data_IF_147529388926
#
_entry.id   IF_147529388926
#
_cell.length_a   1.000
_cell.length_b   1.000
_cell.length_c   1.000
_cell.angle_alpha   90.00
_cell.angle_beta   90.00
_cell.angle_gamma   90.00
#
_symmetry.space_group_name_H-M   'P 1'
#
loop_
_entity.id
_entity.type
_entity.pdbx_description
1 polymer ?
#
# COMPACT_ATOMS: atom_id res chain seq x y z
N UNK A 1 -20.08 20.66 1.86
CA UNK A 1 -19.43 20.08 0.55
C UNK A 1 -18.46 19.33 1.53
N UNK A 2 -18.76 18.09 1.13
CA UNK A 2 -17.39 16.57 2.14
C UNK A 2 -16.38 17.34 1.14
N UNK A 3 -15.45 17.24 2.16
CA UNK A 3 -14.14 17.07 2.05
C UNK A 3 -13.99 15.46 2.36
N UNK A 4 -13.47 14.51 1.07
CA UNK A 4 -13.28 13.74 1.39
C UNK A 4 -11.74 13.13 1.56
N UNK A 5 -11.63 13.30 3.04
CA UNK A 5 -9.99 13.06 3.26
C UNK A 5 -9.91 11.87 2.25
N UNK A 6 -8.87 12.11 0.94
CA UNK A 6 -8.20 11.19 -0.17
C UNK A 6 -7.11 10.77 1.01
N UNK A 7 -7.43 9.45 1.55
CA UNK A 7 -6.32 8.82 1.69
C UNK A 7 -5.11 8.48 1.32
N UNK A 8 -4.13 9.33 1.24
CA UNK A 8 -2.64 9.52 0.63
C UNK A 8 -2.13 7.46 1.25
N UNK A 9 -1.40 6.99 -0.25
CA UNK A 9 -0.83 5.58 -0.13
C UNK A 9 0.67 5.98 -0.38
N UNK A 10 1.71 5.65 0.23
CA UNK A 10 3.55 5.65 0.32
C UNK A 10 3.38 4.45 -0.99
N UNK A 11 4.05 5.09 -1.91
CA UNK A 11 4.46 4.65 -3.16
C UNK A 11 5.96 4.09 -3.32
N UNK A 12 6.44 4.66 -2.86
CA UNK A 12 8.08 4.85 -2.08
C UNK A 12 8.63 5.71 -1.34
N UNK A 13 9.90 5.16 -0.89
CA UNK A 13 10.67 6.17 0.08
C UNK A 13 12.10 6.76 -0.44
N UNK A 14 12.15 7.98 -0.15
CA UNK A 14 13.41 8.64 -0.22
C UNK A 14 14.22 8.12 0.23
N UNK A 15 15.85 7.40 -0.10
CA UNK A 15 16.56 6.74 0.14
C UNK A 15 18.18 8.03 0.81
N UNK A 16 18.17 8.84 -0.30
CA UNK A 16 19.06 9.16 -0.70
C UNK A 16 19.03 10.40 -1.53
N UNK A 17 20.07 11.16 -1.69
CA UNK A 17 20.25 12.75 -2.82
C UNK A 17 21.29 11.11 -3.93
N UNK A 18 20.75 12.38 -5.06
CA UNK A 18 21.76 11.45 -5.94
C UNK A 18 22.08 12.83 -7.05
N UNK A 19 23.63 13.00 -7.61
CA UNK A 19 23.81 14.07 -8.38
C UNK A 19 23.40 15.30 -7.22
N UNK A 20 23.87 16.25 -8.34
CA UNK A 20 24.02 17.56 -7.86
C UNK A 20 22.70 18.52 -8.29
N UNK A 21 22.03 18.00 -9.15
CA UNK A 21 20.82 19.04 -9.63
C UNK A 21 19.30 18.50 -8.62
N UNK A 22 19.60 18.12 -7.09
CA UNK A 22 18.86 17.88 -6.61
C UNK A 22 17.83 16.74 -6.58
N UNK A 23 18.22 15.48 -7.85
CA UNK A 23 17.84 14.08 -7.99
C UNK A 23 17.76 13.27 -6.66
N UNK A 24 17.26 12.32 -6.49
CA UNK A 24 17.08 11.73 -5.50
C UNK A 24 16.83 9.89 -5.60
N UNK A 25 17.59 9.12 -4.82
CA UNK A 25 17.46 7.80 -5.01
C UNK A 25 16.08 7.58 -4.56
N UNK A 26 15.23 6.69 -5.11
CA UNK A 26 14.10 5.89 -4.79
C UNK A 26 13.83 4.46 -4.21
N UNK A 27 13.56 3.90 -3.13
CA UNK A 27 12.89 2.41 -3.08
C UNK A 27 11.34 2.75 -3.29
N UNK A 28 11.30 1.39 -4.09
CA UNK A 28 9.66 1.44 -4.28
C UNK A 28 8.73 0.76 -3.45
N UNK A 29 7.76 1.23 -3.29
CA UNK A 29 6.87 0.36 -2.41
C UNK A 29 5.98 -0.37 -3.13
N UNK A 30 5.56 0.15 -4.01
CA UNK A 30 5.03 -0.06 -5.52
C UNK A 30 5.61 -0.75 -6.47
N UNK A 31 5.94 -1.75 -7.45
CA UNK A 31 6.58 -1.82 -8.30
C UNK A 31 6.04 -1.50 -9.91
N UNK A 32 5.99 -0.38 -9.87
CA UNK A 32 5.18 0.59 -11.20
C UNK A 32 5.95 1.25 -11.70
N UNK A 33 6.67 1.04 -12.73
CA UNK A 33 7.52 2.97 -13.03
C UNK A 33 6.37 3.78 -13.51
N UNK A 34 5.21 3.57 -14.21
CA UNK A 34 4.47 4.26 -14.67
C UNK A 34 3.47 5.43 -13.89
N UNK A 35 4.02 4.63 -12.46
CA UNK A 35 3.35 5.79 -11.47
C UNK A 35 3.93 7.05 -10.91
N UNK A 36 5.39 7.24 -11.79
CA UNK A 36 6.68 8.07 -11.69
C UNK A 36 6.63 9.13 -12.89
N UNK A 37 5.41 8.80 -13.90
CA UNK A 37 5.49 9.62 -14.78
C UNK A 37 5.56 11.08 -14.76
N UNK A 38 5.95 12.01 -15.48
CA UNK A 38 6.12 13.31 -15.60
C UNK A 38 4.80 14.32 -15.28
N UNK A 39 4.85 15.06 -14.68
CA UNK A 39 4.27 16.22 -14.18
C UNK A 39 3.08 15.48 -13.38
N UNK A 40 3.03 14.16 -12.54
CA UNK A 40 2.64 13.55 -11.75
C UNK A 40 2.60 14.32 -10.55
N UNK A 41 1.56 14.81 -10.02
CA UNK A 41 1.50 15.65 -8.57
C UNK A 41 1.38 14.12 -7.64
N UNK A 42 2.57 14.46 -6.70
CA UNK A 42 2.39 13.82 -5.61
C UNK A 42 2.66 14.27 -4.18
N UNK A 43 2.60 13.81 -3.13
CA UNK A 43 2.77 14.12 -1.62
C UNK A 43 4.33 13.81 -1.03
N UNK A 44 4.92 14.62 -0.72
CA UNK A 44 6.22 14.53 -0.21
C UNK A 44 5.66 14.55 1.49
N UNK A 45 6.38 13.77 2.16
CA UNK A 45 6.03 13.74 3.73
C UNK A 45 7.11 12.76 4.95
N UNK A 46 7.44 12.96 6.35
CA UNK A 46 8.66 11.95 6.78
C UNK A 46 8.74 12.67 7.87
N UNK A 47 9.35 12.15 8.54
CA UNK A 47 9.83 12.50 10.14
C UNK A 47 10.64 14.13 10.11
N UNK A 48 11.17 14.07 9.03
CA UNK A 48 11.76 15.85 9.23
C UNK A 48 11.14 16.71 8.17
N UNK A 49 10.16 16.47 7.61
CA UNK A 49 9.09 17.42 6.58
C UNK A 49 7.92 17.35 7.26
N UNK A 50 7.01 18.92 7.44
CA UNK A 50 5.65 18.91 6.85
C UNK A 50 5.13 17.79 5.75
N UNK A 51 3.93 17.49 5.61
CA UNK A 51 3.57 16.92 4.21
C UNK A 51 3.38 18.32 3.43
N UNK A 52 3.79 18.32 2.24
CA UNK A 52 4.11 19.29 0.76
C UNK A 52 4.15 18.53 -0.84
N UNK A 53 3.16 19.03 -1.28
CA UNK A 53 2.78 18.53 -2.53
C UNK A 53 4.22 18.93 -3.24
N UNK A 54 3.85 18.08 -4.29
CA UNK A 54 5.33 18.12 -5.27
C UNK A 54 4.94 17.93 -6.44
N UNK A 55 5.84 18.34 -7.54
CA UNK A 55 5.17 17.28 -8.89
C UNK A 55 6.62 17.02 -9.28
N UNK A 56 6.35 15.34 -10.25
CA UNK A 56 7.48 15.02 -10.59
C UNK A 56 8.07 15.30 -12.19
N UNK A 57 9.22 15.47 -11.81
CA UNK A 57 10.12 16.05 -13.33
C UNK A 57 10.29 15.13 -14.03
N UNK A 58 11.21 14.27 -13.64
CA UNK A 58 11.18 12.86 -14.51
C UNK A 58 11.55 11.56 -13.63
N UNK A 59 11.44 10.56 -13.93
CA UNK A 59 11.95 9.34 -13.14
C UNK A 59 12.32 8.35 -14.24
N UNK A 60 13.51 7.82 -13.89
CA UNK A 60 14.75 6.51 -14.64
C UNK A 60 15.16 5.55 -13.54
N UNK A 61 15.36 4.31 -14.36
CA UNK A 61 16.32 3.42 -13.76
C UNK A 61 17.79 3.78 -14.16
N UNK A 62 18.41 3.44 -13.44
CA UNK A 62 19.60 3.83 -13.58
C UNK A 62 20.86 2.92 -12.50
N UNK A 63 21.16 2.22 -13.51
CA UNK A 63 22.26 1.41 -12.50
C UNK A 63 21.59 0.14 -11.95
N UNK A 64 20.50 -0.44 -11.85
CA UNK A 64 19.44 -0.89 -10.33
C UNK A 64 19.26 0.18 -9.82
N UNK A 65 19.00 1.22 -10.40
CA UNK A 65 18.21 2.27 -9.28
C UNK A 65 17.28 2.89 -9.77
N UNK A 66 16.41 3.09 -8.78
CA UNK A 66 15.43 4.50 -9.18
C UNK A 66 15.74 5.72 -8.80
N UNK A 67 15.54 6.56 -10.14
CA UNK A 67 16.07 8.23 -9.44
C UNK A 67 14.55 8.78 -10.01
N UNK A 68 14.75 9.53 -9.04
CA UNK A 68 13.36 10.71 -9.06
C UNK A 68 14.08 12.02 -9.02
N UNK A 69 13.39 12.99 -9.74
CA UNK A 69 13.27 14.25 -9.92
C UNK A 69 12.36 15.13 -9.53
N UNK A 70 12.16 15.99 -8.75
CA UNK A 70 10.56 17.04 -8.45
C UNK A 70 11.39 17.72 -9.01
N UNK A 71 10.30 19.16 -9.37
CA UNK A 71 10.22 20.49 -9.64
C UNK A 71 10.44 21.12 -8.56
N UNK A 72 11.69 21.93 -8.71
CA UNK A 72 11.44 22.93 -7.68
C UNK A 72 12.42 22.37 -6.39
N UNK A 73 13.13 20.84 -6.57
CA UNK A 73 14.42 20.58 -5.38
C UNK A 73 15.51 20.59 -6.58
N UNK A 74 16.31 21.47 -6.83
CA UNK A 74 17.17 21.82 -8.03
C UNK A 74 18.70 21.80 -7.58
N UNK A 75 18.69 21.38 -5.58
CA UNK A 75 19.86 21.07 -5.15
C UNK A 75 20.27 20.11 -4.84
N UNK A 76 21.30 19.37 -4.56
CA UNK A 76 21.76 18.40 -3.44
C UNK A 76 21.10 18.69 -2.10
N UNK A 77 21.54 20.06 -1.65
CA UNK A 77 20.93 20.90 -0.67
C UNK A 77 19.74 20.77 0.11
N UNK A 78 19.11 20.98 -1.26
CA UNK A 78 17.23 20.88 -1.17
C UNK A 78 17.16 19.36 -1.34
N UNK A 79 17.43 18.58 -2.15
CA UNK A 79 16.97 16.84 -1.68
C UNK A 79 16.94 16.51 -0.30
N UNK A 80 18.37 16.45 0.30
CA UNK A 80 19.00 16.66 1.40
C UNK A 80 17.59 16.04 2.69
N UNK A 81 17.39 17.63 2.60
CA UNK A 81 15.54 17.73 3.72
C UNK A 81 14.91 17.07 3.49
N UNK A 82 14.54 15.65 1.80
CA UNK A 82 13.90 14.90 1.97
C UNK A 82 14.49 13.65 2.21
N UNK A 83 15.95 13.20 2.67
CA UNK A 83 15.82 12.04 2.45
C UNK A 83 15.40 11.03 3.96
N UNK A 84 14.35 10.33 3.55
CA UNK A 84 13.75 9.73 4.46
C UNK A 84 11.89 9.66 4.51
N UNK A 85 12.36 10.73 3.55
CA UNK A 85 10.58 10.97 3.33
C UNK A 85 9.70 9.93 2.46
N UNK A 86 8.60 9.77 2.76
CA UNK A 86 7.75 9.16 1.77
C UNK A 86 7.15 10.04 1.10
N UNK A 87 7.02 8.91 -0.48
CA UNK A 87 6.20 9.58 -1.75
C UNK A 87 5.07 8.83 -1.95
N UNK A 88 4.19 9.76 -1.84
CA UNK A 88 2.58 9.36 -1.50
C UNK A 88 1.94 10.04 -3.07
N UNK A 89 0.85 9.02 -3.24
CA UNK A 89 -0.35 9.56 -4.39
C UNK A 89 -1.84 9.36 -3.44
N UNK A 90 -2.87 9.81 -3.64
CA UNK A 90 -4.24 9.76 -3.77
C UNK A 90 -4.44 8.09 -3.83
N UNK A 91 -4.88 7.78 -2.94
CA UNK A 91 -5.47 6.19 -2.99
C UNK A 91 -6.19 5.78 -4.38
N UNK A 92 -7.28 6.49 -4.58
CA UNK A 92 -7.88 6.61 -5.86
C UNK A 92 -6.95 6.86 -7.16
N UNK A 93 -6.14 7.09 -7.04
CA UNK A 93 -5.11 7.19 -8.44
C UNK A 93 -3.59 6.00 -8.22
N UNK A 94 -3.98 5.16 -7.43
CA UNK A 94 -3.40 3.95 -7.87
C UNK A 94 -3.99 3.10 -8.94
N UNK A 95 -3.09 2.38 -9.21
CA UNK A 95 -3.21 1.21 -10.84
C UNK A 95 -4.03 0.30 -10.13
N UNK A 96 -4.75 0.02 -11.66
CA UNK A 96 -5.62 -1.22 -11.01
C UNK A 96 -4.84 -2.36 -11.02
N UNK A 97 -5.17 -2.98 -9.54
CA UNK A 97 -4.03 -4.42 -9.61
C UNK A 97 -4.90 -5.48 -10.62
N UNK A 98 -4.08 -6.22 -11.22
CA UNK A 98 -4.36 -7.40 -11.75
C UNK A 98 -5.49 -8.18 -11.49
N UNK A 99 -6.26 -9.01 -12.31
CA UNK A 99 -7.32 -9.69 -12.33
C UNK A 99 -7.51 -10.65 -10.97
N UNK A 100 -7.67 -10.89 -9.65
CA UNK A 100 -7.40 -11.59 -8.65
C UNK A 100 -6.87 -10.95 -7.68
N UNK A 101 -6.08 -9.98 -7.80
CA UNK A 101 -4.84 -9.80 -7.08
C UNK A 101 -5.99 -8.00 -6.30
N UNK A 102 -5.17 -7.60 -4.82
CA UNK A 102 -5.84 -6.62 -4.18
C UNK A 102 -4.80 -5.91 -3.59
N UNK A 103 -5.19 -4.65 -3.54
CA UNK A 103 -4.29 -3.63 -2.30
C UNK A 103 -4.54 -4.46 -1.13
N UNK A 104 -3.48 -4.41 -0.38
CA UNK A 104 -3.77 -5.17 0.77
C UNK A 104 -5.04 -4.03 1.64
N UNK A 105 -4.45 -2.61 1.66
CA UNK A 105 -5.22 -1.35 2.35
C UNK A 105 -6.86 -1.53 2.03
N UNK A 106 -7.41 -2.08 0.71
CA UNK A 106 -8.71 -2.13 0.17
C UNK A 106 -9.42 -2.88 1.14
N UNK A 107 -8.57 -3.78 1.45
CA UNK A 107 -8.88 -5.50 2.15
C UNK A 107 -9.81 -4.98 3.70
N UNK A 108 -9.06 -4.15 4.24
CA UNK A 108 -9.18 -4.00 5.68
C UNK A 108 -10.73 -3.25 5.74
N UNK A 109 -10.86 -3.63 6.96
CA UNK A 109 -12.54 -3.23 7.50
C UNK A 109 -13.30 -4.40 6.61
N UNK A 110 -13.06 -5.14 5.58
CA UNK A 110 -14.30 -5.64 5.27
C UNK A 110 -14.54 -6.70 6.30
N UNK A 111 -15.77 -7.50 6.05
CA UNK A 111 -16.31 -8.77 6.63
C UNK A 111 -16.02 -9.62 6.30
N UNK A 112 -15.72 -10.67 6.99
CA UNK A 112 -15.44 -12.10 6.32
C UNK A 112 -16.54 -13.10 7.06
N UNK A 113 -16.50 -14.17 5.79
CA UNK A 113 -17.50 -14.91 5.91
C UNK A 113 -17.25 -16.45 5.37
N UNK A 114 -17.57 -17.38 6.07
CA UNK A 114 -17.75 -18.79 5.40
C UNK A 114 -18.30 -18.66 4.40
N UNK A 115 -18.06 -19.99 3.52
CA UNK A 115 -18.85 -20.71 2.05
C UNK A 115 -20.34 -20.65 2.58
N UNK A 116 -20.62 -20.73 3.71
CA UNK A 116 -22.32 -21.22 3.79
C UNK A 116 -22.47 -19.71 4.41
N UNK A 117 -22.10 -18.67 4.59
CA UNK A 117 -22.30 -17.78 5.08
C UNK A 117 -22.33 -17.29 6.56
N UNK A 118 -21.81 -17.75 6.90
CA UNK A 118 -21.49 -17.95 8.61
C UNK A 118 -20.44 -16.43 8.74
N UNK A 119 -20.72 -15.57 9.79
CA UNK A 119 -19.48 -14.50 10.09
C UNK A 119 -18.39 -14.90 10.97
N UNK A 120 -17.47 -14.87 10.22
CA UNK A 120 -15.79 -15.05 11.28
C UNK A 120 -15.38 -13.57 11.87
N UNK A 121 -15.82 -12.80 11.50
CA UNK A 121 -15.23 -11.30 11.82
C UNK A 121 -14.37 -10.46 11.03
N UNK A 122 -14.30 -9.60 11.31
CA UNK A 122 -13.71 -8.23 10.76
C UNK A 122 -12.49 -7.77 10.26
N UNK A 123 -12.25 -7.86 8.84
CA UNK A 123 -10.03 -7.95 8.70
C UNK A 123 -9.79 -6.60 9.19
N UNK A 124 -8.93 -6.55 10.46
CA UNK A 124 -8.10 -5.57 11.37
C UNK A 124 -6.76 -5.58 10.92
N UNK A 125 -6.02 -6.13 9.89
CA UNK A 125 -4.91 -6.25 9.23
C UNK A 125 -4.73 -7.61 8.10
N UNK A 126 -3.69 -7.56 7.58
CA UNK A 126 -2.94 -8.60 6.43
C UNK A 126 -1.34 -8.50 7.04
N UNK A 127 -1.19 -9.61 7.64
CA UNK A 127 0.35 -9.45 8.23
C UNK A 127 0.84 -10.04 6.94
N UNK A 128 2.58 -10.07 7.31
CA UNK A 128 3.78 -10.99 6.35
C UNK A 128 4.04 -11.48 7.43
N UNK A 129 4.33 -12.97 6.84
CA UNK A 129 4.23 -13.60 8.12
C UNK A 129 5.61 -14.73 7.11
N UNK A 130 6.58 -14.52 7.02
CA UNK A 130 7.41 -15.02 6.28
C UNK A 130 7.44 -15.88 4.81
N UNK A 131 7.14 -14.69 4.15
CA UNK A 131 7.27 -15.06 2.79
C UNK A 131 5.68 -15.42 2.55
N UNK A 132 5.15 -15.78 3.66
CA UNK A 132 3.16 -15.87 3.21
C UNK A 132 2.14 -14.87 3.44
N UNK A 133 1.01 -14.33 3.16
CA UNK A 133 0.62 -13.19 4.09
C UNK A 133 -0.90 -14.14 4.44
N UNK A 134 -1.15 -13.20 5.90
CA UNK A 134 -2.16 -14.07 6.82
C UNK A 134 -2.81 -12.90 7.25
N UNK A 135 -4.29 -13.00 6.99
CA UNK A 135 -5.42 -12.52 7.16
C UNK A 135 -5.69 -12.85 8.97
N UNK A 136 -6.08 -11.11 9.48
CA UNK A 136 -5.86 -10.89 10.87
C UNK A 136 -7.39 -10.75 11.20
N UNK A 137 -8.80 -11.31 11.06
CA UNK A 137 -9.64 -11.50 11.69
C UNK A 137 -10.65 -11.22 13.25
N UNK A 138 -10.65 -9.82 13.14
CA UNK A 138 -11.35 -10.27 14.46
C UNK A 138 -12.46 -10.02 15.00
N UNK A 139 -13.51 -10.57 15.61
CA UNK A 139 -14.38 -10.90 16.48
C UNK A 139 -14.64 -10.43 17.78
N UNK A 140 -14.87 -9.50 18.54
CA UNK A 140 -15.29 -9.39 19.89
C UNK A 140 -13.76 -9.38 20.58
N UNK A 141 -13.88 -10.29 21.29
CA UNK A 141 -12.82 -10.63 21.92
C UNK A 141 -11.65 -11.97 21.22
N UNK A 142 -11.90 -12.94 20.10
CA UNK A 142 -11.70 -13.49 19.47
C UNK A 142 -10.74 -13.01 18.22
N UNK A 143 -9.32 -13.37 18.03
CA UNK A 143 -9.09 -13.15 16.68
C UNK A 143 -8.35 -14.88 15.94
N UNK A 144 -8.67 -14.40 14.47
CA UNK A 144 -8.66 -15.80 13.72
C UNK A 144 -7.53 -15.20 12.67
N UNK A 145 -6.59 -16.22 12.39
CA UNK A 145 -5.69 -16.46 11.46
C UNK A 145 -5.87 -16.82 10.39
N UNK A 146 -6.27 -16.47 9.12
CA UNK A 146 -6.21 -17.14 7.89
C UNK A 146 -5.30 -16.97 7.07
N UNK A 147 -4.58 -17.87 6.50
CA UNK A 147 -4.13 -18.16 5.29
C UNK A 147 -4.68 -16.90 3.61
N UNK A 148 -3.77 -15.82 3.49
CA UNK A 148 -3.99 -15.43 2.43
C UNK A 148 -3.37 -15.87 1.16
N UNK A 149 -4.25 -16.92 0.77
CA UNK A 149 -3.86 -18.50 0.01
C UNK A 149 -5.26 -18.26 -0.89
N UNK A 150 -5.22 -18.72 -2.28
CA UNK A 150 -6.13 -18.87 -3.14
C UNK A 150 -7.23 -20.05 -2.61
N UNK A 151 -6.65 -20.80 -1.87
CA UNK A 151 -7.23 -22.10 -1.35
C UNK A 151 -8.19 -21.70 -0.37
N UNK A 152 -8.17 -20.56 0.13
CA UNK A 152 -8.92 -20.46 1.32
C UNK A 152 -9.88 -19.15 0.98
N UNK A 153 -9.46 -18.23 -0.42
CA UNK A 153 -10.34 -17.34 -0.50
C UNK A 153 -11.55 -17.51 -1.63
N UNK A 154 -12.56 -18.08 -1.84
CA UNK A 154 -13.60 -17.77 -2.65
C UNK A 154 -13.75 -16.48 -3.32
N UNK A 155 -14.11 -15.44 -2.60
CA UNK A 155 -14.77 -14.43 -3.05
C UNK A 155 -13.76 -13.12 -2.43
N UNK A 156 -13.75 -12.11 -3.23
CA UNK A 156 -13.94 -10.84 -2.21
C UNK A 156 -14.47 -9.96 -3.16
N UNK A 157 -15.40 -8.89 -2.48
CA UNK A 157 -16.16 -7.95 -2.94
C UNK A 157 -16.32 -6.72 -2.44
N UNK A 158 -15.32 -5.85 -2.97
CA UNK A 158 -14.62 -4.73 -2.34
C UNK A 158 -16.04 -3.41 -1.98
N UNK A 159 -16.84 -3.84 -3.48
CA UNK A 159 -18.19 -3.07 -3.17
C UNK A 159 -19.08 -3.21 -1.99
N UNK A 160 -19.12 -4.56 -2.01
CA UNK A 160 -19.90 -4.88 -0.28
C UNK A 160 -19.48 -5.23 0.35
N UNK A 161 -18.01 -4.85 0.70
CA UNK A 161 -16.92 -5.06 1.76
C UNK A 161 -16.90 -6.11 2.58
N UNK A 162 -16.54 -7.15 1.59
CA UNK A 162 -17.10 -8.74 1.54
C UNK A 162 -16.17 -9.36 1.45
N UNK A 163 -15.84 -10.30 2.17
CA UNK A 163 -14.46 -11.14 1.95
C UNK A 163 -15.28 -12.92 2.25
N UNK A 164 -15.08 -14.03 1.06
CA UNK A 164 -16.07 -15.28 1.05
C UNK A 164 -14.52 -16.33 1.69
N UNK A 165 -14.10 -16.93 2.81
CA UNK A 165 -13.38 -18.04 2.63
C UNK A 165 -13.69 -19.17 2.88
N UNK A 166 -12.76 -20.40 2.15
CA UNK A 166 -13.16 -21.75 2.37
C UNK A 166 -12.57 -22.14 3.41
N UNK A 167 -12.62 -22.52 5.05
CA UNK A 167 -12.04 -22.73 5.81
C UNK A 167 -12.26 -24.04 6.37
N UNK A 168 -11.52 -25.26 6.24
CA UNK A 168 -11.27 -26.13 6.66
C UNK A 168 -11.93 -26.80 8.55
N UNK A 169 -12.80 -27.55 8.81
CA UNK A 169 -13.50 -27.53 9.60
C UNK A 169 -12.42 -28.13 10.92
N UNK A 170 -11.42 -28.28 10.77
CA UNK A 170 -9.92 -28.19 11.96
C UNK A 170 -9.18 -26.88 11.96
N UNK A 171 -9.55 -25.66 11.01
CA UNK A 171 -8.84 -24.70 11.21
C UNK A 171 -9.46 -23.59 12.11
N UNK A 172 -11.24 -23.99 12.15
CA UNK A 172 -12.18 -23.44 13.25
C UNK A 172 -11.71 -23.74 15.02
N UNK A 173 -10.89 -25.11 15.25
CA UNK A 173 -10.82 -25.40 16.58
C UNK A 173 -9.84 -24.79 16.87
N UNK A 174 -8.73 -24.48 16.48
CA UNK A 174 -7.25 -24.04 16.78
C UNK A 174 -7.35 -22.36 17.21
N UNK A 175 -8.47 -21.94 17.25
CA UNK A 175 -8.15 -20.86 18.27
C UNK A 175 -9.23 -20.37 19.31
N UNK A 176 -10.12 -21.91 19.68
CA UNK A 176 -10.91 -21.68 21.28
C UNK A 176 -9.72 -22.32 22.27
#
# INVERSE_FOLDING_TARGET
MSQSEASYISIARITKTQGLKGEVRIEQLLEDDAIFGAGRRIMLSGAKIAERGAEIDYFRRQHGHCVAKFRGIDSIADAEKFVGAEIKIPAGELPAPREGWYYTFQLKGCDVFTGNGEYVGSLSAVLDWGGSRILKVDRENEETLIPFAQSFLRRIDLDQRRIEVDLPEDLRDLNK
#
